data_IF_520366746766
#
_entry.id   IF_520366746766
#
_cell.length_a   1.000
_cell.length_b   1.000
_cell.length_c   1.000
_cell.angle_alpha   90.00
_cell.angle_beta   90.00
_cell.angle_gamma   90.00
#
_symmetry.space_group_name_H-M   'P 1'
#
loop_
_entity.id
_entity.type
_entity.pdbx_description
1 polymer ?
#
# COMPACT_ATOMS: atom_id res chain seq x y z
N UNK A 1 14.61 13.01 -30.02
CA UNK A 1 14.17 12.04 -28.75
C UNK A 1 13.53 12.24 -28.06
N UNK A 2 12.60 11.34 -27.37
CA UNK A 2 11.71 11.57 -26.51
C UNK A 2 12.37 11.63 -25.43
N UNK A 3 11.96 12.62 -24.31
CA UNK A 3 12.45 13.17 -22.83
C UNK A 3 11.20 12.53 -21.94
N UNK A 4 11.96 11.80 -21.71
CA UNK A 4 11.22 11.21 -20.34
C UNK A 4 10.89 11.85 -19.53
N UNK A 5 9.39 11.78 -18.68
CA UNK A 5 8.97 13.09 -18.15
C UNK A 5 9.02 12.54 -16.49
N UNK A 6 9.94 13.23 -15.86
CA UNK A 6 10.15 13.17 -14.59
C UNK A 6 8.79 13.01 -13.48
N UNK A 7 7.76 13.66 -13.75
CA UNK A 7 7.17 13.96 -12.90
C UNK A 7 5.60 13.10 -13.50
N UNK A 8 5.57 11.97 -14.36
CA UNK A 8 4.73 11.24 -14.75
C UNK A 8 3.63 10.47 -13.52
N UNK A 9 4.00 10.59 -12.22
CA UNK A 9 3.37 9.84 -11.12
C UNK A 9 3.12 10.59 -10.11
N UNK A 10 3.61 11.75 -10.56
CA UNK A 10 3.78 12.95 -9.35
C UNK A 10 2.51 13.68 -8.87
N UNK A 11 1.66 13.80 -9.98
CA UNK A 11 0.28 14.64 -9.97
C UNK A 11 -0.65 13.51 -9.05
N UNK A 12 -0.52 12.23 -9.71
CA UNK A 12 -1.35 10.73 -9.00
C UNK A 12 -1.04 10.94 -7.30
N UNK A 13 0.09 10.62 -7.02
CA UNK A 13 0.89 10.38 -5.71
C UNK A 13 0.17 12.11 -5.00
N UNK A 14 1.11 13.09 -5.26
CA UNK A 14 0.37 14.15 -4.68
C UNK A 14 -0.99 14.71 -4.38
N UNK A 15 -1.83 14.22 -5.29
CA UNK A 15 -3.42 14.24 -4.74
C UNK A 15 -3.91 13.17 -3.71
N UNK A 16 -3.49 11.59 -3.89
CA UNK A 16 -4.21 11.00 -2.99
C UNK A 16 -3.03 10.99 -1.30
N UNK A 17 -1.87 11.57 -1.36
CA UNK A 17 -1.29 11.83 -0.33
C UNK A 17 -1.73 13.47 0.10
N UNK A 18 -2.25 14.09 -0.06
CA UNK A 18 -2.87 15.37 0.14
C UNK A 18 -4.08 15.31 0.54
N UNK A 19 -5.15 14.75 -0.02
CA UNK A 19 -6.05 13.79 0.46
C UNK A 19 -6.50 12.87 1.75
N UNK A 20 -5.31 12.09 1.58
CA UNK A 20 -5.04 11.30 2.90
C UNK A 20 -4.82 12.23 3.89
N UNK A 21 -4.03 13.29 3.85
CA UNK A 21 -3.54 14.01 4.76
C UNK A 21 -4.33 15.18 5.59
N UNK A 22 -5.45 15.93 4.08
CA UNK A 22 -6.54 16.70 5.20
C UNK A 22 -7.40 15.84 5.37
N UNK A 23 -7.76 14.70 5.36
CA UNK A 23 -8.80 13.82 5.68
C UNK A 23 -8.56 13.39 6.78
N UNK A 24 -7.07 13.80 7.05
CA UNK A 24 -6.73 12.90 8.66
C UNK A 24 -6.81 13.78 9.81
N UNK A 25 -7.39 15.17 9.64
CA UNK A 25 -7.60 16.06 10.26
C UNK A 25 -6.26 17.17 10.66
N UNK A 26 -6.00 17.84 11.69
CA UNK A 26 -4.91 18.45 12.32
C UNK A 26 -3.87 17.47 13.07
N UNK A 27 -2.94 17.77 13.02
CA UNK A 27 -2.19 17.03 13.72
C UNK A 27 -2.12 17.99 15.45
N UNK A 28 -1.93 16.93 16.39
CA UNK A 28 -1.56 16.80 17.58
C UNK A 28 -0.44 18.18 17.54
N UNK A 29 -0.84 18.95 18.77
CA UNK A 29 -0.46 20.20 18.89
C UNK A 29 -0.65 21.53 17.79
N UNK A 30 -1.43 21.22 16.54
CA UNK A 30 -1.77 22.73 15.72
C UNK A 30 -3.38 23.37 16.18
N UNK A 31 -2.83 23.83 17.32
CA UNK A 31 -4.20 24.58 18.00
C UNK A 31 -4.53 25.85 17.83
N UNK A 32 -3.15 26.40 17.28
CA UNK A 32 -3.28 28.37 17.27
C UNK A 32 -3.46 28.43 15.61
N UNK A 33 -3.83 29.26 15.16
CA UNK A 33 -3.70 29.59 14.02
C UNK A 33 -2.40 29.71 13.45
N UNK A 34 -1.05 29.92 13.90
CA UNK A 34 0.18 30.00 13.85
C UNK A 34 0.84 28.41 13.85
N UNK A 35 0.49 28.10 14.60
CA UNK A 35 0.70 26.47 14.48
C UNK A 35 0.23 25.76 12.84
N UNK A 36 -0.96 25.92 13.12
CA UNK A 36 -1.15 25.99 11.42
C UNK A 36 -0.96 26.02 10.10
N UNK A 37 -0.70 27.30 10.37
CA UNK A 37 0.07 27.82 9.33
C UNK A 37 1.56 27.73 9.01
N UNK A 38 2.52 27.29 10.31
CA UNK A 38 3.60 26.68 10.20
C UNK A 38 3.52 25.38 9.71
N UNK A 39 2.50 24.32 10.12
CA UNK A 39 2.37 23.04 9.65
C UNK A 39 1.96 23.00 8.04
N UNK A 40 1.18 23.84 7.68
CA UNK A 40 0.53 23.86 6.15
C UNK A 40 1.97 24.22 5.33
N UNK A 41 3.12 25.06 5.82
CA UNK A 41 4.40 25.64 5.06
C UNK A 41 5.38 25.06 4.98
N UNK A 42 5.51 24.03 6.43
CA UNK A 42 6.23 23.20 6.35
C UNK A 42 5.74 21.64 5.54
N UNK A 43 4.61 21.59 5.51
CA UNK A 43 4.28 20.27 4.61
C UNK A 43 4.55 20.67 2.89
N UNK A 44 4.24 21.67 3.03
CA UNK A 44 4.64 22.40 1.31
C UNK A 44 6.43 22.85 0.86
N UNK A 45 6.72 22.40 2.26
CA UNK A 45 8.06 22.62 1.84
C UNK A 45 8.79 21.21 1.28
N UNK A 46 8.17 20.66 2.51
CA UNK A 46 8.70 19.30 2.47
C UNK A 46 7.87 18.21 1.51
N UNK A 47 6.62 18.25 1.28
CA UNK A 47 6.31 17.47 0.19
C UNK A 47 6.04 17.96 -0.99
N UNK A 48 6.03 19.50 -1.60
CA UNK A 48 5.41 19.68 -2.51
C UNK A 48 3.99 19.96 -2.90
N UNK A 49 3.24 19.81 -1.75
CA UNK A 49 2.01 19.40 -1.61
C UNK A 49 1.45 20.83 -0.48
N UNK A 50 0.26 21.34 -1.80
CA UNK A 50 -0.30 22.34 -0.99
C UNK A 50 -2.03 21.93 -0.61
N UNK A 51 -2.05 21.92 1.01
CA UNK A 51 -3.58 21.34 1.42
C UNK A 51 -4.17 22.45 1.57
N UNK A 52 -5.39 22.52 1.64
CA UNK A 52 -6.28 22.84 1.59
C UNK A 52 -7.14 23.44 3.13
N UNK A 53 -6.55 23.67 3.88
CA UNK A 53 -6.96 24.43 4.90
C UNK A 53 -8.65 24.12 5.93
N UNK A 54 -9.54 24.89 4.52
CA UNK A 54 -10.98 24.16 5.13
C UNK A 54 -11.21 22.86 4.61
N UNK A 55 -10.37 22.20 4.23
CA UNK A 55 -10.25 20.71 3.85
C UNK A 55 -9.69 19.93 4.94
N UNK A 56 -8.76 20.34 5.44
CA UNK A 56 -8.53 19.71 7.10
C UNK A 56 -9.42 19.15 8.18
N UNK A 57 -10.16 17.92 7.97
CA UNK A 57 -11.06 17.66 8.96
C UNK A 57 -10.66 16.06 9.14
N UNK A 58 -11.02 15.52 10.34
CA UNK A 58 -11.16 13.95 10.59
C UNK A 58 -12.09 13.30 9.84
N UNK A 59 -11.98 13.07 8.84
CA UNK A 59 -12.88 11.77 8.08
C UNK A 59 -12.25 10.32 7.60
N UNK A 60 -12.54 9.69 8.36
CA UNK A 60 -12.08 7.94 8.18
C UNK A 60 -12.27 7.73 7.00
N UNK A 61 -13.63 7.95 6.57
CA UNK A 61 -13.52 6.69 5.17
C UNK A 61 -12.99 8.15 3.94
N UNK A 62 -12.60 8.86 3.70
CA UNK A 62 -12.09 9.68 2.74
C UNK A 62 -10.58 9.37 2.98
N UNK A 63 -10.39 9.48 4.71
CA UNK A 63 -8.66 9.00 4.39
C UNK A 63 -8.44 7.23 4.29
N UNK A 64 -8.81 6.49 4.20
CA UNK A 64 -9.72 5.38 3.62
C UNK A 64 -9.15 4.79 2.22
N UNK A 65 -10.10 5.96 1.43
CA UNK A 65 -10.35 5.54 0.43
C UNK A 65 -8.97 6.17 -0.78
N UNK A 66 -8.41 7.70 -0.16
CA UNK A 66 -6.96 7.94 -0.17
C UNK A 66 -5.87 6.72 -0.17
N UNK A 67 -5.79 6.49 0.99
CA UNK A 67 -4.80 5.42 0.99
C UNK A 67 -4.84 4.52 0.17
N UNK A 68 -5.94 3.90 0.20
CA UNK A 68 -6.32 2.67 -0.67
C UNK A 68 -6.08 2.69 -2.29
N UNK A 69 -6.16 4.05 -2.76
CA UNK A 69 -6.16 4.57 -4.19
C UNK A 69 -4.20 4.76 -4.21
N UNK A 70 -3.84 6.06 -3.05
CA UNK A 70 -2.61 5.85 -3.53
C UNK A 70 -1.28 4.94 -3.40
N UNK A 71 -2.12 3.38 -2.42
CA UNK A 71 -1.55 2.26 -2.49
C UNK A 71 -1.99 0.95 -3.60
N UNK A 72 -2.83 1.43 -4.71
CA UNK A 72 -2.89 0.40 -5.31
C UNK A 72 -2.44 0.65 -6.69
N UNK A 73 -2.03 1.80 -6.73
CA UNK A 73 -1.03 2.13 -8.41
C UNK A 73 -0.27 1.29 -8.66
N UNK A 74 0.77 0.90 -8.00
CA UNK A 74 1.79 0.08 -8.44
C UNK A 74 1.27 -1.23 -8.65
N UNK A 75 0.42 -2.10 -7.91
CA UNK A 75 0.27 -3.14 -8.21
C UNK A 75 -1.06 -3.26 -9.45
N UNK A 76 -1.42 -2.32 -9.85
CA UNK A 76 -2.37 -2.12 -11.39
C UNK A 76 -1.29 -2.16 -12.50
N UNK A 77 -0.17 -1.38 -12.37
CA UNK A 77 0.75 -1.40 -13.39
C UNK A 77 1.77 -3.24 -13.40
N UNK A 78 1.28 -3.91 -12.46
CA UNK A 78 1.64 -5.64 -12.11
C UNK A 78 0.62 -6.32 -12.65
N UNK A 79 -0.77 -5.99 -13.06
CA UNK A 79 -1.91 -7.24 -12.31
C UNK A 79 -1.69 -8.00 -13.64
N UNK A 80 -1.36 -9.24 -13.17
CA UNK A 80 -1.64 -10.42 -13.87
C UNK A 80 -2.68 -11.01 -14.52
N UNK A 81 -2.38 -10.65 -15.99
CA UNK A 81 -3.29 -11.31 -17.03
C UNK A 81 -3.51 -12.72 -16.85
N UNK A 82 -4.88 -13.25 -17.42
CA UNK A 82 -6.00 -14.48 -17.19
C UNK A 82 -6.15 -14.81 -15.74
N UNK A 83 -7.00 -13.96 -15.29
CA UNK A 83 -7.52 -14.34 -14.15
C UNK A 83 -8.67 -14.79 -14.33
N UNK A 84 -8.82 -15.77 -12.97
CA UNK A 84 -9.97 -16.70 -12.76
C UNK A 84 -11.43 -15.81 -13.12
N UNK A 85 -11.75 -15.56 -13.55
CA UNK A 85 -13.55 -15.50 -13.61
C UNK A 85 -14.82 -16.11 -12.77
N UNK A 86 -15.57 -15.14 -12.48
CA UNK A 86 -16.70 -15.89 -12.29
C UNK A 86 -17.57 -15.31 -12.79
N UNK A 87 -18.78 -16.30 -13.90
CA UNK A 87 -19.49 -15.84 -14.92
C UNK A 87 -21.22 -16.22 -14.20
N UNK A 88 -21.60 -15.87 -14.83
CA UNK A 88 -23.31 -16.30 -14.33
C UNK A 88 -23.97 -16.81 -15.66
N UNK A 89 -24.51 -17.97 -16.02
CA UNK A 89 -25.52 -17.90 -17.22
C UNK A 89 -27.14 -18.44 -16.16
N UNK A 90 -27.87 -17.45 -16.65
CA UNK A 90 -28.73 -18.03 -16.55
C UNK A 90 -30.25 -18.66 -17.33
N UNK A 91 -29.25 -19.45 -18.75
CA UNK A 91 -30.26 -19.72 -19.39
C UNK A 91 -29.09 -21.15 -19.67
N UNK A 92 -29.37 -21.86 -20.59
CA UNK A 92 -28.81 -23.19 -20.67
C UNK A 92 -27.75 -22.61 -22.50
N UNK A 93 -28.67 -21.53 -22.93
CA UNK A 93 -28.09 -20.77 -24.09
C UNK A 93 -26.71 -20.50 -23.62
N UNK A 94 -27.09 -19.50 -22.76
CA UNK A 94 -25.82 -18.54 -21.85
C UNK A 94 -25.21 -19.43 -21.91
N UNK A 95 -25.03 -20.56 -20.69
CA UNK A 95 -23.86 -21.70 -20.29
C UNK A 95 -23.45 -22.05 -22.03
N UNK A 96 -23.84 -22.62 -22.97
CA UNK A 96 -23.49 -23.45 -23.85
C UNK A 96 -22.48 -22.70 -24.72
N UNK A 97 -23.20 -20.96 -24.80
CA UNK A 97 -21.99 -20.06 -25.36
C UNK A 97 -20.79 -20.18 -24.26
N UNK A 98 -20.49 -20.43 -22.87
CA UNK A 98 -18.94 -20.44 -22.48
C UNK A 98 -18.94 -21.76 -22.88
N UNK A 99 -19.28 -22.71 -23.04
CA UNK A 99 -18.57 -23.83 -23.15
C UNK A 99 -17.70 -23.60 -24.50
N UNK A 100 -18.72 -23.13 -25.24
CA UNK A 100 -17.85 -23.47 -26.97
C UNK A 100 -17.37 -22.41 -26.99
N UNK A 101 -16.90 -21.33 -26.29
CA UNK A 101 -16.26 -19.62 -26.47
C UNK A 101 -14.64 -20.19 -26.55
N UNK A 102 -13.84 -20.47 -27.97
CA UNK A 102 -12.78 -20.64 -27.95
C UNK A 102 -11.78 -20.23 -27.34
N UNK A 103 -11.94 -19.00 -26.50
CA UNK A 103 -11.28 -17.84 -25.92
C UNK A 103 -11.11 -18.04 -24.60
N UNK A 104 -12.18 -19.19 -23.94
CA UNK A 104 -11.94 -19.59 -22.81
C UNK A 104 -11.52 -20.98 -22.70
N UNK A 105 -10.97 -20.85 -21.17
CA UNK A 105 -11.32 -22.60 -20.47
C UNK A 105 -12.17 -22.23 -19.75
N UNK A 106 -13.38 -22.95 -19.92
CA UNK A 106 -14.16 -23.42 -18.51
C UNK A 106 -13.57 -24.66 -17.41
N UNK A 107 -13.04 -23.70 -16.43
CA UNK A 107 -12.76 -24.76 -15.44
C UNK A 107 -13.77 -25.82 -14.13
N UNK A 108 -15.10 -24.73 -13.65
CA UNK A 108 -15.95 -25.46 -13.19
C UNK A 108 -17.32 -24.67 -13.29
N UNK A 109 -18.08 -25.76 -12.74
CA UNK A 109 -19.68 -24.97 -12.81
C UNK A 109 -20.70 -25.67 -11.93
N UNK A 110 -21.14 -24.69 -11.03
CA UNK A 110 -22.34 -24.78 -10.12
C UNK A 110 -23.30 -24.81 -10.40
N UNK A 111 -24.45 -25.62 -10.51
CA UNK A 111 -25.99 -24.92 -9.85
C UNK A 111 -26.10 -24.64 -9.04
N UNK A 112 -26.34 -23.06 -9.54
CA UNK A 112 -26.64 -22.23 -7.50
C UNK A 112 -28.44 -22.59 -7.55
N UNK A 113 -29.13 -22.00 -8.48
CA UNK A 113 -30.52 -22.39 -8.68
C UNK A 113 -31.04 -22.74 -9.98
N UNK A 114 -32.27 -23.30 -10.57
CA UNK A 114 -32.98 -23.49 -11.38
C UNK A 114 -32.65 -22.85 -12.96
N UNK A 115 -32.31 -21.64 -12.12
CA UNK A 115 -32.45 -20.78 -13.46
C UNK A 115 -30.94 -19.58 -13.21
N UNK A 116 -29.81 -20.46 -12.75
CA UNK A 116 -28.19 -19.85 -12.32
C UNK A 116 -27.38 -21.01 -12.25
N UNK A 117 -26.52 -21.14 -13.32
CA UNK A 117 -25.27 -21.33 -13.46
C UNK A 117 -24.46 -20.64 -13.29
N UNK A 118 -23.31 -21.12 -11.84
CA UNK A 118 -21.88 -20.15 -11.14
C UNK A 118 -21.19 -21.23 -12.48
N UNK A 119 -20.19 -20.28 -13.69
CA UNK A 119 -19.23 -20.98 -14.11
C UNK A 119 -18.03 -20.20 -13.70
N UNK A 120 -17.23 -21.11 -13.34
CA UNK A 120 -15.52 -20.56 -13.44
C UNK A 120 -14.72 -20.91 -14.89
N UNK A 121 -14.66 -19.34 -15.12
CA UNK A 121 -14.18 -19.60 -16.91
C UNK A 121 -12.58 -19.06 -16.33
N UNK A 122 -11.63 -19.27 -17.14
CA UNK A 122 -10.32 -18.66 -17.02
C UNK A 122 -10.28 -17.98 -18.51
N UNK A 123 -9.30 -16.57 -19.17
CA UNK A 123 -9.38 -16.81 -20.72
C UNK A 123 -7.95 -17.06 -20.86
N UNK A 124 -7.76 -17.93 -22.15
CA UNK A 124 -7.04 -18.86 -22.37
C UNK A 124 -5.56 -17.77 -23.01
N UNK A 125 -4.61 -17.76 -22.66
CA UNK A 125 -3.23 -17.03 -22.74
C UNK A 125 -3.19 -16.31 -24.49
N UNK A 126 -3.03 -17.06 -24.86
CA UNK A 126 -3.09 -16.60 -26.50
C UNK A 126 -4.14 -15.44 -26.87
N UNK A 127 -5.53 -15.45 -25.97
CA UNK A 127 -6.41 -14.43 -26.21
C UNK A 127 -6.20 -13.48 -24.98
N UNK A 128 -6.02 -13.42 -24.31
CA UNK A 128 -5.32 -12.70 -23.08
C UNK A 128 -4.68 -11.43 -23.53
N UNK A 129 -5.42 -10.35 -23.14
CA UNK A 129 -4.68 -8.78 -23.22
C UNK A 129 -4.33 -8.22 -21.64
N UNK A 130 -3.64 -7.83 -21.71
CA UNK A 130 -3.15 -6.67 -20.66
C UNK A 130 -3.90 -5.59 -20.43
N UNK A 131 -4.32 -5.42 -19.78
CA UNK A 131 -5.14 -4.01 -19.11
C UNK A 131 -3.65 -2.80 -19.92
N UNK A 132 -4.55 -2.17 -20.44
CA UNK A 132 -4.08 -0.55 -20.85
C UNK A 132 -3.16 0.02 -20.15
N UNK A 133 -3.34 -0.08 -18.68
CA UNK A 133 -2.65 0.45 -17.67
C UNK A 133 -1.21 -0.35 -17.29
N UNK A 134 -1.44 -1.54 -17.68
CA UNK A 134 -0.16 -2.65 -17.13
C UNK A 134 1.21 -1.75 -17.78
N UNK A 135 2.08 -2.17 -16.85
CA UNK A 135 3.22 -1.61 -17.41
C UNK A 135 4.16 -2.06 -16.45
N UNK A 136 5.22 -3.51 -16.44
CA UNK A 136 5.29 -4.23 -16.18
C UNK A 136 6.96 -3.91 -15.34
N UNK A 137 7.46 -3.52 -16.54
CA UNK A 137 8.75 -2.35 -15.95
C UNK A 137 9.21 -1.44 -15.21
N UNK A 138 8.05 -0.78 -15.45
CA UNK A 138 8.17 0.33 -13.92
C UNK A 138 7.34 -0.19 -13.07
N UNK A 139 6.80 -1.60 -12.68
CA UNK A 139 6.50 -2.22 -11.74
C UNK A 139 7.03 -2.82 -10.47
N UNK A 140 8.52 -3.25 -11.82
CA UNK A 140 9.69 -3.96 -11.48
C UNK A 140 10.65 -2.90 -11.17
N UNK A 141 10.65 -1.76 -11.33
CA UNK A 141 11.41 -0.63 -11.09
C UNK A 141 11.10 -0.36 -9.28
N UNK A 142 9.87 0.09 -9.49
CA UNK A 142 9.09 0.48 -8.22
C UNK A 142 9.60 0.02 -7.01
N UNK A 143 9.32 -1.36 -7.04
CA UNK A 143 9.44 -2.73 -6.18
C UNK A 143 10.99 -2.97 -6.02
N UNK A 144 12.05 -2.71 -7.05
CA UNK A 144 13.46 -2.52 -6.47
C UNK A 144 14.03 -1.44 -5.93
N UNK A 145 13.21 -0.16 -6.44
CA UNK A 145 13.35 1.42 -5.43
C UNK A 145 13.23 0.90 -3.98
N UNK A 146 11.84 0.37 -3.65
CA UNK A 146 11.30 0.13 -2.49
C UNK A 146 12.17 -1.22 -1.25
N UNK A 147 12.70 -1.97 -2.42
CA UNK A 147 13.71 -3.14 -1.76
C UNK A 147 15.27 -2.00 -1.36
N UNK A 148 15.68 -1.49 -1.79
CA UNK A 148 16.94 -0.69 -1.46
C UNK A 148 16.63 0.31 -0.27
N UNK A 149 15.56 0.90 -0.68
CA UNK A 149 15.16 1.74 0.55
C UNK A 149 14.80 1.27 2.02
N UNK A 150 14.36 0.41 1.64
CA UNK A 150 14.06 -0.41 3.22
C UNK A 150 15.44 -1.35 3.59
N UNK A 151 16.45 -1.30 2.75
CA UNK A 151 17.56 -2.16 3.04
C UNK A 151 18.30 -0.86 3.38
N UNK A 152 18.13 0.56 3.18
CA UNK A 152 18.82 1.90 3.86
C UNK A 152 18.31 1.64 5.06
N UNK A 153 17.34 1.26 5.75
CA UNK A 153 17.01 1.59 6.63
C UNK A 153 17.50 0.51 7.75
N UNK A 154 17.30 -1.14 7.02
CA UNK A 154 18.11 -1.97 7.66
C UNK A 154 19.88 -1.75 7.71
N UNK A 155 20.67 -1.28 7.37
CA UNK A 155 22.20 -0.47 7.52
C UNK A 155 21.81 0.38 8.48
N UNK A 156 20.63 1.44 8.66
CA UNK A 156 20.77 2.18 10.28
C UNK A 156 20.68 0.94 11.09
N UNK A 157 19.95 -0.10 10.87
CA UNK A 157 19.72 -0.60 12.45
C UNK A 157 21.09 -1.13 12.80
N UNK A 158 21.81 -1.46 11.37
CA UNK A 158 23.02 -2.08 12.04
C UNK A 158 24.36 -0.85 12.42
N UNK A 159 24.21 0.23 12.23
CA UNK A 159 25.17 1.38 12.30
C UNK A 159 24.85 1.62 13.73
N UNK A 160 23.51 1.99 14.17
CA UNK A 160 23.36 1.93 15.46
C UNK A 160 23.65 0.31 16.90
N UNK A 161 24.02 -0.24 16.27
CA UNK A 161 24.63 -1.78 16.76
C UNK A 161 23.03 -2.08 17.40
N UNK A 162 22.06 -2.72 16.29
CA UNK A 162 20.88 -3.27 16.50
C UNK A 162 21.02 -4.12 15.85
N UNK A 163 20.10 -4.69 16.01
CA UNK A 163 20.25 -6.77 15.57
C UNK A 163 18.38 -6.80 14.94
N UNK A 164 18.36 -6.78 13.55
CA UNK A 164 17.24 -6.90 13.01
C UNK A 164 16.71 -8.43 13.34
N UNK A 165 15.22 -8.05 13.34
CA UNK A 165 14.73 -9.65 14.08
C UNK A 165 13.39 -9.80 12.77
N UNK A 166 12.96 -8.92 11.96
CA UNK A 166 11.84 -9.04 10.78
C UNK A 166 11.87 -7.85 10.00
N UNK A 167 12.32 -8.30 8.72
CA UNK A 167 11.36 -6.99 7.56
C UNK A 167 10.48 -8.03 6.74
N UNK A 168 9.41 -7.20 6.17
CA UNK A 168 8.73 -7.53 5.36
C UNK A 168 8.27 -5.65 4.50
N UNK A 169 7.61 -5.88 3.30
CA UNK A 169 7.76 -5.47 2.15
C UNK A 169 8.00 -3.46 2.29
N UNK A 170 7.22 -3.05 3.77
CA UNK A 170 7.88 -1.78 4.30
C UNK A 170 7.63 -1.64 5.46
N UNK A 171 8.17 -2.91 6.52
CA UNK A 171 8.39 -2.96 8.34
C UNK A 171 9.73 -3.29 8.53
N UNK A 172 10.32 -3.10 9.36
CA UNK A 172 11.20 -3.82 10.12
C UNK A 172 10.94 -3.55 11.43
N UNK A 173 11.47 -4.98 11.90
CA UNK A 173 11.44 -4.86 13.84
C UNK A 173 13.18 -5.10 14.17
N UNK A 174 13.31 -4.53 14.66
CA UNK A 174 15.33 -4.92 15.62
C UNK A 174 15.27 -4.55 16.82
N UNK A 175 15.80 -4.90 17.61
CA UNK A 175 16.24 -4.32 19.00
C UNK A 175 17.50 -3.48 18.88
N UNK A 176 17.26 -2.68 19.75
CA UNK A 176 18.13 -1.61 19.97
C UNK A 176 18.31 -1.34 21.23
N UNK A 177 19.25 -0.07 21.76
CA UNK A 177 20.21 -0.06 22.98
C UNK A 177 18.93 0.68 23.52
N UNK A 178 18.60 0.83 24.82
CA UNK A 178 17.49 1.37 25.28
C UNK A 178 17.03 2.89 25.26
N UNK A 179 18.28 3.37 25.06
CA UNK A 179 18.79 4.85 25.67
C UNK A 179 20.00 5.06 24.43
N UNK A 180 19.75 4.44 23.69
CA UNK A 180 20.33 4.09 22.35
C UNK A 180 20.19 5.14 21.05
N UNK A 181 20.67 5.13 20.28
CA UNK A 181 20.59 5.91 18.50
C UNK A 181 19.41 4.85 18.23
N UNK A 182 18.29 5.62 17.42
CA UNK A 182 17.30 5.33 16.92
C UNK A 182 17.33 5.12 15.33
N UNK A 183 17.06 4.52 14.48
CA UNK A 183 16.58 4.42 13.08
C UNK A 183 15.85 5.53 12.98
N UNK A 184 16.12 6.42 11.39
CA UNK A 184 15.63 7.92 11.58
C UNK A 184 13.72 7.41 11.41
N UNK A 185 13.16 8.15 12.26
CA UNK A 185 11.88 8.06 11.71
C UNK A 185 10.96 9.45 11.34
N UNK A 186 10.21 9.48 10.96
CA UNK A 186 9.54 10.72 10.42
C UNK A 186 7.61 10.46 9.97
N UNK A 187 6.92 11.49 9.49
CA UNK A 187 5.87 11.67 9.25
C UNK A 187 5.60 11.79 7.74
N UNK A 188 6.79 11.84 7.18
CA UNK A 188 6.35 12.51 5.35
C UNK A 188 6.46 11.16 4.86
N UNK A 189 6.40 11.28 3.05
CA UNK A 189 6.50 10.17 2.27
C UNK A 189 7.33 9.51 2.04
N UNK A 190 7.97 8.66 2.24
CA UNK A 190 9.25 7.24 2.24
C UNK A 190 9.90 7.43 3.74
N UNK A 191 9.22 7.94 4.67
CA UNK A 191 9.88 8.24 6.56
C UNK A 191 9.39 6.64 7.23
N UNK A 192 10.03 6.45 7.73
CA UNK A 192 9.65 4.72 8.44
C UNK A 192 8.97 5.58 9.99
N UNK A 193 7.56 5.48 9.92
CA UNK A 193 6.60 5.61 11.30
C UNK A 193 6.73 4.92 12.29
N UNK A 194 7.00 5.44 13.33
CA UNK A 194 6.41 3.90 14.46
C UNK A 194 5.00 3.46 14.23
N UNK A 195 5.20 2.51 14.42
CA UNK A 195 3.36 1.65 13.97
C UNK A 195 2.49 2.03 15.54
N UNK A 196 2.98 1.66 16.63
CA UNK A 196 2.24 1.84 17.85
C UNK A 196 3.43 2.57 19.04
N UNK A 197 3.45 4.10 18.87
CA UNK A 197 4.43 4.95 19.66
C UNK A 197 4.21 5.15 21.01
N UNK A 198 2.92 4.67 21.35
CA UNK A 198 2.77 4.29 23.37
C UNK A 198 3.06 2.74 23.87
N UNK A 199 3.36 1.91 22.83
CA UNK A 199 3.82 0.46 23.32
C UNK A 199 4.88 0.16 23.20
N UNK A 200 5.82 -0.90 23.29
CA UNK A 200 7.32 -1.40 23.44
C UNK A 200 6.67 -2.97 23.80
N UNK A 201 7.53 -3.99 22.43
CA UNK A 201 7.79 -5.03 22.59
C UNK A 201 8.56 -5.90 23.95
N UNK A 202 8.05 -6.46 24.03
CA UNK A 202 8.83 -6.98 25.03
C UNK A 202 9.40 -8.13 24.85
N UNK A 203 8.43 -9.40 24.12
CA UNK A 203 9.11 -10.29 23.40
C UNK A 203 8.41 -10.46 22.14
N UNK A 204 9.52 -11.31 21.48
CA UNK A 204 9.38 -10.93 19.69
C UNK A 204 9.55 -12.79 19.31
N UNK A 205 8.22 -13.45 18.80
CA UNK A 205 8.48 -15.04 18.44
C UNK A 205 8.56 -15.02 16.70
N UNK A 206 9.29 -14.96 15.87
CA UNK A 206 8.86 -15.81 14.98
C UNK A 206 8.96 -17.02 14.22
N UNK A 207 7.52 -17.75 13.66
CA UNK A 207 8.05 -18.72 13.45
C UNK A 207 8.03 -19.45 11.79
N UNK A 208 8.57 -18.10 11.20
CA UNK A 208 8.72 -18.02 9.78
C UNK A 208 8.33 -17.09 8.92
N UNK A 209 8.66 -16.70 7.64
CA UNK A 209 7.90 -15.48 6.57
C UNK A 209 6.46 -15.16 7.16
N UNK A 210 6.20 -14.42 7.30
CA UNK A 210 4.49 -13.34 8.06
C UNK A 210 4.11 -14.24 8.68
N UNK A 211 4.81 -15.29 9.56
CA UNK A 211 4.17 -15.75 10.83
C UNK A 211 5.06 -14.86 11.88
N UNK A 212 4.47 -14.08 13.42
CA UNK A 212 5.08 -13.90 13.96
C UNK A 212 4.17 -13.86 14.66
N UNK A 213 4.65 -13.59 16.40
CA UNK A 213 4.09 -12.75 17.38
C UNK A 213 4.64 -11.96 18.50
N UNK A 214 4.30 -10.74 18.83
CA UNK A 214 4.81 -9.98 20.08
C UNK A 214 4.22 -10.11 21.25
N UNK A 215 4.51 -9.82 22.30
CA UNK A 215 4.01 -9.16 23.34
C UNK A 215 4.15 -7.91 23.33
N UNK A 216 3.83 -6.97 23.81
CA UNK A 216 3.61 -5.44 24.36
C UNK A 216 3.52 -4.91 25.61
N UNK A 217 3.91 -4.07 26.22
CA UNK A 217 3.69 -3.03 27.05
C UNK A 217 3.44 -2.05 26.57
N UNK A 218 2.25 -1.24 27.49
CA UNK A 218 2.23 0.67 27.48
C UNK A 218 3.93 0.58 28.43
N UNK A 219 4.79 1.64 27.10
CA UNK A 219 5.63 2.51 28.25
C UNK A 219 5.21 3.01 29.25
N UNK A 220 5.57 2.94 30.59
CA UNK A 220 5.32 3.64 31.72
C UNK A 220 7.00 4.69 31.63
N UNK A 221 6.82 6.02 31.59
CA UNK A 221 7.29 6.91 31.68
C UNK A 221 8.30 6.67 33.00
N UNK A 222 9.40 6.61 32.74
CA UNK A 222 10.35 5.84 33.56
C UNK A 222 11.25 7.44 33.46
#
# INVERSE_FOLDING_TARGET
>A
MKKWDPNLFRSYVNTFIGLKQQASGWPDGCASEMDRADYLAEFERVEGIFLDPEKIETNPGLRMIAKLLANSLWGKLAQRVCGTEVRYAKTPAEFHQLLEDPTIDMLDFDHVSEHLDRCVVRKKPEFAKAPNTNCLPVAAYVTSYARLHLYEYIEQVHQIGGVLLYCDTDSIIYVGKRNGQRVSEGEYLGQMKREVPSRRILEFIAGGRKIMATDTSTQVQD
#
